data_IF_683029702692
#
_entry.id   IF_683029702692
#
_cell.length_a   1.000
_cell.length_b   1.000
_cell.length_c   1.000
_cell.angle_alpha   90.00
_cell.angle_beta   90.00
_cell.angle_gamma   90.00
#
_symmetry.space_group_name_H-M   'P 1'
#
loop_
_entity.id
_entity.type
_entity.pdbx_description
1 polymer ?
#
# COMPACT_ATOMS: atom_id res chain seq x y z
N UNK A 1 8.57 67.24 47.84
CA UNK A 1 7.61 67.45 49.01
C UNK A 1 7.83 65.90 50.40
N UNK A 2 8.29 65.83 51.06
CA UNK A 2 8.24 64.96 52.13
C UNK A 2 7.85 63.29 52.41
N UNK A 3 9.09 62.65 52.67
CA UNK A 3 9.58 62.10 53.64
C UNK A 3 8.47 61.20 54.66
N UNK A 4 8.81 59.71 54.45
CA UNK A 4 9.49 59.40 55.57
C UNK A 4 9.04 57.96 56.19
N UNK A 5 9.87 57.10 56.91
CA UNK A 5 10.65 56.72 57.91
C UNK A 5 10.59 55.26 57.95
N UNK A 6 11.48 54.22 58.09
CA UNK A 6 12.05 53.93 58.52
C UNK A 6 11.53 52.41 59.59
N UNK A 7 12.04 51.13 59.26
CA UNK A 7 12.78 50.29 59.92
C UNK A 7 12.81 50.06 61.11
N UNK A 8 13.41 49.49 61.96
CA UNK A 8 13.64 47.92 61.72
C UNK A 8 13.65 46.97 63.00
N UNK A 9 13.90 45.69 62.97
CA UNK A 9 14.77 44.71 64.20
C UNK A 9 13.50 43.53 64.39
N UNK A 10 14.07 42.51 64.60
CA UNK A 10 15.45 41.92 64.77
C UNK A 10 15.03 40.82 65.64
N UNK A 11 15.93 39.38 65.12
CA UNK A 11 16.87 38.52 65.44
C UNK A 11 15.95 37.76 66.52
N UNK A 12 15.61 36.32 66.42
CA UNK A 12 16.03 35.54 67.70
C UNK A 12 15.68 33.94 66.30
N UNK A 13 17.15 33.58 67.02
CA UNK A 13 17.35 32.24 65.96
C UNK A 13 16.97 31.09 67.94
N UNK A 14 16.93 30.24 67.18
CA UNK A 14 16.68 29.10 68.13
C UNK A 14 17.41 27.88 67.43
N UNK A 15 18.12 27.49 67.27
CA UNK A 15 18.79 25.92 66.97
C UNK A 15 18.17 24.84 68.05
N UNK A 16 17.54 23.53 67.33
CA UNK A 16 17.37 22.56 67.97
C UNK A 16 18.02 21.63 66.81
N UNK A 17 19.00 20.44 67.48
CA UNK A 17 19.58 19.47 66.86
C UNK A 17 18.92 18.53 66.94
N UNK A 18 19.30 17.23 65.72
CA UNK A 18 19.45 16.35 65.24
C UNK A 18 17.63 15.42 66.03
N UNK A 19 17.43 14.32 64.98
CA UNK A 19 16.40 13.11 65.24
C UNK A 19 16.56 12.43 64.20
N UNK A 20 17.67 11.60 63.56
CA UNK A 20 17.71 11.06 62.69
C UNK A 20 16.75 9.82 62.64
N UNK A 21 15.57 9.49 62.91
CA UNK A 21 14.98 8.02 62.84
C UNK A 21 14.75 7.53 61.19
N UNK A 22 15.00 6.78 60.91
CA UNK A 22 15.54 5.32 59.10
C UNK A 22 14.17 5.42 59.54
N UNK A 23 13.30 5.70 59.29
CA UNK A 23 11.83 4.72 58.45
C UNK A 23 11.71 4.07 56.81
N UNK A 24 12.79 3.05 56.68
CA UNK A 24 12.52 2.47 56.19
C UNK A 24 11.04 2.08 55.39
N UNK A 25 10.62 2.96 54.63
CA UNK A 25 9.50 2.19 54.07
C UNK A 25 9.59 1.61 53.00
N UNK A 26 9.51 -0.21 53.40
CA UNK A 26 9.66 -1.11 52.92
C UNK A 26 7.95 -0.73 51.58
N UNK A 27 8.04 0.03 50.19
CA UNK A 27 7.20 -0.10 48.99
C UNK A 27 6.81 -1.50 48.97
N UNK A 28 5.16 -2.36 49.50
CA UNK A 28 5.00 -3.03 49.26
C UNK A 28 4.61 -2.85 47.77
N UNK A 29 5.49 -3.32 46.78
CA UNK A 29 4.96 -3.57 45.48
C UNK A 29 3.46 -4.76 45.18
N UNK A 30 2.64 -3.57 45.20
CA UNK A 30 1.10 -4.13 44.67
C UNK A 30 1.40 -4.62 43.47
N UNK A 31 1.30 -5.62 43.16
CA UNK A 31 1.31 -6.09 41.94
C UNK A 31 -0.30 -5.96 41.56
N UNK A 32 -0.44 -5.74 40.12
CA UNK A 32 -1.70 -5.32 39.74
C UNK A 32 -2.38 -6.67 39.54
N UNK A 33 -3.94 -6.54 39.52
CA UNK A 33 -4.18 -7.96 39.70
C UNK A 33 -4.11 -8.25 38.09
N UNK A 34 -3.30 -9.36 37.83
CA UNK A 34 -3.57 -9.73 36.73
C UNK A 34 -5.00 -9.71 36.05
N UNK A 35 -4.45 -9.39 34.80
CA UNK A 35 -6.24 -8.86 33.96
C UNK A 35 -6.10 -10.46 33.13
N UNK A 36 -7.49 -11.26 33.48
CA UNK A 36 -7.71 -11.99 33.00
C UNK A 36 -7.57 -12.29 31.32
N UNK A 37 -6.64 -13.48 31.26
CA UNK A 37 -6.03 -13.67 30.22
C UNK A 37 -7.16 -14.21 29.40
N UNK A 38 -7.79 -13.14 28.33
CA UNK A 38 -9.14 -13.74 27.34
C UNK A 38 -7.53 -14.32 26.53
N UNK A 39 -7.21 -15.36 26.17
CA UNK A 39 -6.89 -16.12 25.06
C UNK A 39 -7.65 -15.69 23.88
N UNK A 40 -7.64 -14.55 23.53
CA UNK A 40 -8.14 -14.41 21.87
C UNK A 40 -7.32 -14.55 21.59
N UNK A 41 -7.03 -16.19 20.73
CA UNK A 41 -6.46 -16.40 19.45
C UNK A 41 -6.66 -15.84 18.34
N UNK A 42 -6.20 -14.98 18.33
CA UNK A 42 -5.85 -13.70 17.37
C UNK A 42 -5.31 -14.38 15.97
N UNK A 43 -6.26 -15.03 14.98
CA UNK A 43 -5.45 -15.39 13.90
C UNK A 43 -5.12 -14.80 13.40
N UNK A 44 -4.12 -14.80 12.80
CA UNK A 44 -2.50 -13.83 11.96
C UNK A 44 -3.30 -13.95 10.90
N UNK A 45 -3.42 -13.02 10.19
CA UNK A 45 -3.99 -12.84 8.02
C UNK A 45 -3.43 -13.37 7.63
N UNK A 46 -2.12 -14.07 7.54
CA UNK A 46 -1.38 -14.87 6.90
C UNK A 46 -1.77 -16.50 7.45
N UNK A 47 -2.02 -16.70 8.74
CA UNK A 47 -2.26 -18.00 8.92
C UNK A 47 -3.54 -18.44 8.52
N UNK A 48 -4.73 -17.37 8.22
CA UNK A 48 -6.13 -17.69 7.63
C UNK A 48 -6.00 -18.16 6.06
N UNK A 49 -5.23 -17.22 5.32
CA UNK A 49 -5.18 -17.91 3.88
C UNK A 49 -4.29 -18.92 3.76
N UNK A 50 -3.33 -19.41 4.88
CA UNK A 50 -2.11 -20.64 4.66
C UNK A 50 -2.56 -21.81 5.46
N UNK A 51 -3.83 -21.73 6.29
CA UNK A 51 -3.72 -22.82 7.14
C UNK A 51 -4.59 -24.17 5.84
N UNK A 52 -3.98 -25.45 6.52
CA UNK A 52 -4.50 -26.73 6.23
C UNK A 52 -5.69 -26.53 5.89
N UNK A 53 -6.72 -26.98 4.93
CA UNK A 53 -8.20 -27.72 4.69
C UNK A 53 -8.04 -28.94 5.08
N UNK A 54 -8.15 -29.46 6.19
CA UNK A 54 -8.84 -31.22 5.70
C UNK A 54 -9.36 -31.37 5.15
N UNK A 55 -8.77 -32.65 4.56
CA UNK A 55 -9.48 -33.77 3.44
C UNK A 55 -10.84 -34.33 3.88
N UNK A 56 -11.25 -34.35 4.94
CA UNK A 56 -12.59 -34.56 5.93
C UNK A 56 -13.18 -33.76 5.52
N UNK A 57 -13.21 -32.66 5.48
CA UNK A 57 -14.04 -31.54 5.53
C UNK A 57 -15.31 -31.16 4.50
N UNK A 58 -16.46 -31.22 4.63
CA UNK A 58 -17.22 -30.96 3.38
C UNK A 58 -16.67 -30.12 1.72
N UNK A 59 -16.80 -30.20 1.11
CA UNK A 59 -15.97 -29.61 -0.27
C UNK A 59 -14.92 -29.12 0.05
N UNK A 60 -13.88 -30.21 0.63
CA UNK A 60 -12.15 -29.53 0.93
C UNK A 60 -11.82 -29.13 0.04
N UNK A 61 -12.20 -29.72 -1.52
CA UNK A 61 -11.55 -29.44 -2.73
C UNK A 61 -12.01 -27.83 -2.87
N UNK A 62 -13.31 -27.29 -3.12
CA UNK A 62 -13.57 -26.16 -3.14
C UNK A 62 -13.09 -25.27 -2.57
N UNK A 63 -13.16 -26.27 -1.18
CA UNK A 63 -12.31 -24.25 0.25
C UNK A 63 -10.74 -24.07 -0.39
N UNK A 64 -10.29 -25.46 -0.28
CA UNK A 64 -8.71 -24.91 -0.77
C UNK A 64 -8.78 -24.19 -2.09
N UNK A 65 -9.29 -24.38 -3.00
CA UNK A 65 -9.47 -23.57 -4.36
C UNK A 65 -10.23 -21.86 -4.11
N UNK A 66 -10.85 -22.06 -3.11
CA UNK A 66 -11.52 -20.51 -2.45
C UNK A 66 -10.45 -19.79 -1.46
N UNK A 67 -9.68 -20.75 -1.04
CA UNK A 67 -8.72 -19.68 -0.22
C UNK A 67 -7.75 -19.34 -0.60
N UNK A 68 -7.38 -19.85 -1.95
CA UNK A 68 -6.64 -19.41 -2.88
C UNK A 68 -6.51 -18.75 -3.66
N UNK A 69 -8.32 -18.63 -4.54
CA UNK A 69 -8.69 -17.33 -4.65
C UNK A 69 -8.95 -15.84 -4.13
N UNK A 70 -9.31 -16.37 -3.22
CA UNK A 70 -9.12 -15.33 -1.85
C UNK A 70 -7.66 -14.49 -1.76
N UNK A 71 -6.47 -15.50 -1.83
CA UNK A 71 -5.22 -14.85 -1.38
C UNK A 71 -4.86 -13.86 -3.31
N UNK A 72 -5.54 -14.74 -4.24
CA UNK A 72 -5.11 -14.44 -5.60
C UNK A 72 -5.84 -13.11 -6.26
N UNK A 73 -7.23 -12.90 -5.13
CA UNK A 73 -8.11 -11.88 -5.24
C UNK A 73 -7.52 -10.44 -4.46
N UNK A 74 -6.48 -10.80 -3.44
CA UNK A 74 -5.91 -9.85 -2.67
C UNK A 74 -6.82 -8.82 -1.59
N UNK A 75 -7.59 -10.00 -1.30
CA UNK A 75 -8.94 -9.52 -0.46
C UNK A 75 -8.55 -8.89 0.91
N UNK A 76 -7.44 -9.71 1.90
CA UNK A 76 -6.65 -9.22 2.89
C UNK A 76 -6.23 -7.71 3.14
N UNK A 77 -5.66 -7.33 2.02
CA UNK A 77 -4.77 -5.93 1.72
C UNK A 77 -6.14 -4.61 2.09
N UNK A 78 -7.16 -5.33 1.48
CA UNK A 78 -8.41 -4.20 2.02
C UNK A 78 -9.16 -4.49 2.29
N UNK A 79 -9.53 -5.36 3.04
CA UNK A 79 -9.88 -6.01 4.15
C UNK A 79 -9.67 -6.32 5.45
N UNK A 80 -8.12 -5.41 5.50
CA UNK A 80 -7.49 -6.02 7.22
C UNK A 80 -7.18 -4.50 7.27
N UNK A 81 -8.18 -3.93 8.41
CA UNK A 81 -7.63 -2.93 8.92
C UNK A 81 -6.18 -2.66 10.18
N UNK A 82 -5.42 -1.72 10.27
CA UNK A 82 -4.06 -1.87 10.91
C UNK A 82 -4.97 -1.88 12.71
N UNK A 83 -4.39 -3.29 13.55
CA UNK A 83 -4.73 -3.54 14.54
C UNK A 83 -6.00 -4.43 14.36
N UNK A 84 -6.82 -4.37 13.19
CA UNK A 84 -8.17 -5.26 12.87
C UNK A 84 -8.08 -6.71 12.98
N UNK A 85 -9.49 -7.39 13.21
CA UNK A 85 -9.14 -9.32 12.97
C UNK A 85 -9.22 -9.50 11.32
N UNK A 86 -8.51 -10.21 10.49
CA UNK A 86 -8.35 -10.39 9.66
C UNK A 86 -9.82 -10.27 8.43
N UNK A 87 -10.16 -9.95 7.37
CA UNK A 87 -11.16 -9.75 6.53
C UNK A 87 -12.39 -9.25 7.35
N UNK A 88 -12.35 -8.43 8.26
CA UNK A 88 -13.09 -7.85 9.06
C UNK A 88 -13.45 -6.13 8.12
N UNK A 89 -12.66 -5.89 7.54
CA UNK A 89 -13.14 -4.81 7.27
C UNK A 89 -12.43 -3.61 7.87
N UNK A 90 -12.92 -2.17 8.00
CA UNK A 90 -12.65 -1.08 8.01
C UNK A 90 -11.55 0.10 7.88
N UNK A 91 -10.69 -0.82 6.64
CA UNK A 91 -10.02 0.37 6.17
C UNK A 91 -10.26 1.47 5.03
N UNK A 92 -9.85 2.84 5.93
CA UNK A 92 -10.26 3.80 5.22
C UNK A 92 -9.12 4.18 3.50
N UNK A 93 -9.77 3.44 2.33
CA UNK A 93 -9.00 3.88 1.19
C UNK A 93 -9.61 5.37 0.72
N UNK A 94 -8.64 6.17 0.50
CA UNK A 94 -8.41 7.61 0.36
C UNK A 94 -8.28 7.52 -1.01
N UNK A 95 -9.43 8.24 -1.96
CA UNK A 95 -9.97 8.92 -3.25
C UNK A 95 -10.14 10.47 -3.06
N UNK A 96 -9.60 10.94 -4.71
CA UNK A 96 -9.93 12.23 -4.82
C UNK A 96 -11.28 12.68 -4.66
N UNK A 97 -11.87 11.98 -4.28
CA UNK A 97 -13.92 12.04 -3.77
C UNK A 97 -14.03 12.02 -2.66
N UNK A 98 -13.06 11.37 -1.64
CA UNK A 98 -13.56 11.01 0.13
C UNK A 98 -12.57 9.63 0.45
N UNK A 99 -13.50 9.24 1.23
CA UNK A 99 -12.58 8.26 1.87
C UNK A 99 -13.96 7.34 1.84
N UNK A 100 -13.57 5.68 1.43
CA UNK A 100 -14.62 4.82 0.98
C UNK A 100 -14.08 3.55 2.51
N UNK A 101 -14.76 3.37 3.35
CA UNK A 101 -14.72 1.95 3.89
C UNK A 101 -14.82 0.83 3.79
N UNK A 102 -13.72 -0.06 3.52
CA UNK A 102 -13.88 -1.57 3.49
C UNK A 102 -14.91 -2.16 4.11
N UNK A 103 -15.81 -3.07 3.68
CA UNK A 103 -16.89 -3.48 4.29
C UNK A 103 -16.26 -5.18 4.87
N UNK A 104 -17.07 -5.45 6.32
CA UNK A 104 -17.07 -7.01 7.00
C UNK A 104 -17.22 -7.95 5.85
N UNK A 105 -15.97 -8.89 5.38
CA UNK A 105 -16.63 -10.00 4.88
C UNK A 105 -16.17 -11.46 5.27
N UNK A 106 -15.77 -11.19 6.92
CA UNK A 106 -16.36 -12.40 7.39
C UNK A 106 -17.62 -13.34 7.19
N UNK A 107 -17.86 -14.50 7.72
CA UNK A 107 -18.83 -14.94 7.92
C UNK A 107 -19.78 -15.00 9.21
N UNK A 108 -19.51 -14.00 9.93
CA UNK A 108 -20.49 -13.25 10.52
C UNK A 108 -21.92 -12.45 9.71
N UNK A 109 -22.96 -13.13 10.66
CA UNK A 109 -24.47 -13.39 9.88
C UNK A 109 -24.91 -11.83 10.21
N UNK A 110 -24.46 -10.53 10.69
CA UNK A 110 -25.34 -9.98 11.02
C UNK A 110 -24.68 -8.14 10.16
N UNK A 111 -23.11 -8.63 10.23
CA UNK A 111 -21.83 -7.70 9.76
C UNK A 111 -21.56 -7.68 8.62
N UNK A 112 -21.34 -9.20 8.40
CA UNK A 112 -20.13 -9.80 7.31
C UNK A 112 -21.12 -10.13 6.35
N UNK A 113 -20.45 -11.01 5.39
CA UNK A 113 -21.39 -11.96 4.31
C UNK A 113 -21.64 -13.26 4.73
N UNK A 114 -21.94 -13.74 6.05
CA UNK A 114 -22.72 -14.87 6.16
C UNK A 114 -23.41 -15.66 5.87
N UNK A 115 -24.25 -14.45 5.59
CA UNK A 115 -26.11 -14.61 4.80
C UNK A 115 -26.30 -14.68 3.55
N UNK A 116 -25.01 -14.10 2.81
CA UNK A 116 -25.27 -13.91 1.51
C UNK A 116 -25.41 -15.21 0.69
N UNK A 117 -26.33 -15.34 -0.46
CA UNK A 117 -25.90 -16.49 -1.33
C UNK A 117 -25.00 -16.19 -2.09
N UNK A 118 -24.96 -17.45 -3.27
CA UNK A 118 -23.82 -17.21 -4.57
C UNK A 118 -24.27 -16.18 -5.06
N UNK A 119 -25.91 -16.34 -5.96
CA UNK A 119 -25.94 -14.76 -6.72
C UNK A 119 -25.94 -13.46 -6.06
N UNK A 120 -26.15 -13.51 -5.11
CA UNK A 120 -25.92 -11.75 -4.10
C UNK A 120 -24.52 -11.28 -4.32
N UNK A 121 -23.73 -12.60 -4.12
CA UNK A 121 -21.96 -12.75 -4.26
C UNK A 121 -21.44 -12.43 -5.55
N UNK A 122 -21.58 -12.79 -6.49
CA UNK A 122 -21.74 -13.13 -8.04
C UNK A 122 -22.61 -11.69 -8.04
N UNK A 123 -23.16 -11.23 -7.84
CA UNK A 123 -23.73 -9.68 -8.18
C UNK A 123 -23.21 -8.94 -7.74
N UNK A 124 -22.50 -8.92 -6.54
CA UNK A 124 -21.07 -8.10 -6.01
C UNK A 124 -19.73 -7.92 -6.51
N UNK A 125 -19.36 -9.02 -7.49
CA UNK A 125 -18.20 -9.33 -8.21
C UNK A 125 -18.40 -9.13 -9.48
N UNK A 126 -19.87 -9.00 -10.07
CA UNK A 126 -19.33 -8.83 -11.45
C UNK A 126 -20.84 -7.32 -11.88
N UNK A 127 -21.09 -6.75 -10.65
CA UNK A 127 -22.39 -5.63 -11.37
C UNK A 127 -22.04 -4.71 -10.24
N UNK A 128 -21.16 -5.16 -9.10
CA UNK A 128 -21.11 -3.93 -8.05
C UNK A 128 -22.50 -3.53 -7.30
N UNK A 129 -23.13 -4.92 -6.99
CA UNK A 129 -24.74 -4.25 -6.41
C UNK A 129 -24.63 -5.49 -5.09
N UNK A 130 -24.57 -4.98 -4.35
CA UNK A 130 -24.48 -5.59 -2.71
C UNK A 130 -26.00 -6.28 -2.35
N UNK A 131 -25.98 -6.95 -1.60
CA UNK A 131 -27.02 -8.02 -1.34
C UNK A 131 -28.19 -7.01 -0.77
N UNK A 132 -28.59 -6.28 -0.47
CA UNK A 132 -29.19 -5.41 -0.58
C UNK A 132 -29.88 -3.86 -1.65
N UNK A 133 -29.53 -4.34 -2.82
CA UNK A 133 -29.52 -3.99 -4.16
C UNK A 133 -28.98 -2.74 -4.33
N UNK A 134 -27.75 -2.22 -3.60
CA UNK A 134 -27.21 -1.35 -3.51
C UNK A 134 -26.30 -1.37 -4.45
N UNK A 135 -26.15 -0.15 -4.92
CA UNK A 135 -24.42 -0.19 -5.84
C UNK A 135 -23.13 -0.05 -4.91
N UNK A 136 -22.23 -1.10 -5.07
CA UNK A 136 -20.73 -0.74 -4.51
C UNK A 136 -20.11 0.54 -5.28
N UNK A 137 -19.35 1.19 -4.53
CA UNK A 137 -18.18 2.12 -5.00
C UNK A 137 -17.42 1.24 -5.71
N UNK A 138 -16.56 2.09 -6.94
CA UNK A 138 -15.78 1.21 -7.70
C UNK A 138 -14.49 1.13 -7.39
N UNK A 139 -14.04 1.52 -5.89
CA UNK A 139 -13.15 1.47 -4.91
C UNK A 139 -12.71 -0.19 -4.53
N UNK A 140 -14.01 -0.71 -4.40
CA UNK A 140 -14.34 -2.67 -4.81
C UNK A 140 -13.99 -2.48 -6.48
N UNK A 141 -12.69 -3.20 -6.71
CA UNK A 141 -12.71 -3.31 -8.07
C UNK A 141 -12.87 -4.33 -8.96
N UNK A 142 -15.16 -3.84 -8.82
CA UNK A 142 -15.56 -4.97 -9.21
C UNK A 142 -15.59 -4.88 -11.20
N UNK A 143 -15.22 -3.72 -11.71
CA UNK A 143 -15.12 -3.81 -12.99
C UNK A 143 -13.66 -4.87 -13.48
N UNK A 144 -12.76 -5.41 -12.42
CA UNK A 144 -11.82 -6.23 -13.00
C UNK A 144 -12.33 -7.87 -12.27
N UNK A 145 -13.03 -7.62 -11.31
CA UNK A 145 -13.18 -9.00 -10.49
C UNK A 145 -14.08 -9.24 -11.33
N UNK A 146 -15.65 -9.06 -12.46
CA UNK A 146 -16.58 -9.58 -13.27
C UNK A 146 -15.88 -10.09 -14.33
N UNK A 147 -14.30 -10.24 -14.69
CA UNK A 147 -13.89 -11.56 -15.33
C UNK A 147 -13.81 -12.84 -14.76
N UNK A 148 -14.00 -12.83 -13.05
CA UNK A 148 -14.01 -14.17 -12.60
C UNK A 148 -15.18 -15.16 -12.78
N UNK A 149 -14.63 -16.57 -12.65
CA UNK A 149 -15.93 -17.59 -13.45
C UNK A 149 -16.57 -17.56 -12.45
N UNK A 150 -18.08 -18.34 -12.04
CA UNK A 150 -18.88 -18.36 -11.51
C UNK A 150 -18.56 -19.27 -10.61
N UNK A 151 -17.97 -20.21 -11.24
CA UNK A 151 -17.42 -21.38 -10.25
C UNK A 151 -16.18 -20.61 -9.34
N UNK A 152 -15.40 -19.80 -9.68
CA UNK A 152 -14.44 -19.36 -8.61
C UNK A 152 -14.83 -18.50 -7.43
N UNK A 153 -16.13 -17.51 -8.20
CA UNK A 153 -16.77 -16.80 -6.93
C UNK A 153 -17.25 -17.68 -6.34
N UNK A 154 -18.09 -18.53 -6.58
CA UNK A 154 -18.95 -19.93 -5.50
C UNK A 154 -17.93 -20.38 -4.94
N UNK A 155 -16.42 -20.53 -4.86
CA UNK A 155 -15.32 -21.30 -4.21
C UNK A 155 -14.63 -20.00 -3.19
N UNK A 156 -14.94 -19.38 -3.85
CA UNK A 156 -14.43 -18.12 -2.87
C UNK A 156 -15.89 -17.77 -1.45
N UNK A 157 -16.74 -17.66 -1.94
CA UNK A 157 -17.50 -17.91 -1.37
C UNK A 157 -17.88 -18.53 -0.15
N UNK A 158 -17.65 -19.95 -0.42
CA UNK A 158 -17.39 -21.05 0.34
C UNK A 158 -16.28 -21.15 1.14
N UNK A 159 -15.30 -20.75 0.76
CA UNK A 159 -14.13 -20.59 1.95
C UNK A 159 -14.40 -19.36 2.87
N UNK A 160 -15.15 -18.24 2.08
CA UNK A 160 -15.10 -16.81 3.19
C UNK A 160 -16.14 -17.00 4.47
N UNK A 161 -17.06 -17.97 4.15
CA UNK A 161 -17.84 -18.35 5.07
C UNK A 161 -17.48 -19.59 6.23
N UNK A 162 -16.40 -19.85 6.07
CA UNK A 162 -16.06 -21.11 7.00
C UNK A 162 -14.74 -20.13 7.42
N UNK A 163 -14.75 -18.62 7.53
CA UNK A 163 -13.85 -17.76 8.36
C UNK A 163 -14.28 -17.35 9.64
N UNK A 164 -13.50 -17.08 10.56
CA UNK A 164 -14.32 -17.18 11.77
C UNK A 164 -15.09 -15.77 12.07
N UNK A 165 -16.21 -15.74 12.57
CA UNK A 165 -17.32 -14.85 12.50
C UNK A 165 -16.44 -13.40 13.60
N UNK A 166 -16.23 -12.45 12.91
CA UNK A 166 -16.58 -10.86 13.54
C UNK A 166 -17.19 -9.90 13.49
N UNK A 167 -18.36 -9.57 14.39
CA UNK A 167 -19.09 -8.77 14.44
C UNK A 167 -18.01 -7.21 14.44
N UNK A 168 -18.32 -6.78 13.68
CA UNK A 168 -17.64 -5.52 13.40
C UNK A 168 -18.65 -4.74 12.06
N UNK A 169 -19.01 -3.45 12.69
CA UNK A 169 -19.56 -2.75 11.32
C UNK A 169 -18.76 -1.49 11.24
N UNK A 170 -17.82 -1.53 10.19
CA UNK A 170 -16.80 -0.45 9.42
C UNK A 170 -17.87 0.90 9.68
N UNK A 171 -16.80 2.11 9.54
CA UNK A 171 -17.72 3.84 9.82
C UNK A 171 -18.38 3.26 8.37
N UNK A 172 -19.35 4.66 8.57
CA UNK A 172 -19.63 4.79 7.10
C UNK A 172 -18.81 5.59 6.15
N UNK A 173 -18.74 5.69 5.06
CA UNK A 173 -18.05 6.30 3.56
C UNK A 173 -18.35 7.91 3.87
N UNK A 174 -17.18 8.30 4.08
CA UNK A 174 -17.28 10.22 4.24
C UNK A 174 -16.87 9.98 2.78
N UNK A 175 -17.90 10.48 1.79
CA UNK A 175 -17.89 11.09 0.58
C UNK A 175 -18.17 12.68 -0.22
N UNK A 176 -18.06 13.00 -1.00
CA UNK A 176 -18.02 14.77 -0.87
C UNK A 176 -19.51 14.35 -2.00
N UNK A 177 -20.34 15.29 -1.63
CA UNK A 177 -21.72 15.35 -2.17
C UNK A 177 -21.54 15.97 -3.73
N UNK A 178 -22.54 15.17 -4.79
CA UNK A 178 -23.53 14.14 -4.13
C UNK A 178 -22.98 12.97 -4.32
N UNK A 179 -21.65 12.39 -4.14
CA UNK A 179 -21.43 10.96 -4.06
C UNK A 179 -21.55 10.08 -3.26
N UNK A 180 -21.99 10.27 -2.27
CA UNK A 180 -22.21 10.06 -1.06
C UNK A 180 -23.51 9.00 -1.14
N UNK A 181 -24.11 9.79 -2.44
CA UNK A 181 -25.51 8.87 -3.06
C UNK A 181 -25.06 7.53 -4.23
N UNK A 182 -25.54 6.36 -3.35
CA UNK A 182 -25.24 5.32 -4.10
C UNK A 182 -25.97 5.21 -5.54
N UNK A 183 -26.73 5.47 -5.55
CA UNK A 183 -27.30 6.40 -7.15
C UNK A 183 -26.55 6.57 -8.25
N UNK A 184 -25.96 7.43 -7.94
CA UNK A 184 -24.66 8.12 -8.70
C UNK A 184 -23.86 7.11 -9.46
N UNK A 185 -23.50 6.27 -8.73
CA UNK A 185 -22.60 5.06 -9.21
C UNK A 185 -23.12 4.33 -10.42
N UNK A 186 -24.70 4.14 -10.48
CA UNK A 186 -25.86 3.59 -11.41
C UNK A 186 -25.26 4.47 -12.87
N UNK A 187 -25.00 5.70 -12.94
CA UNK A 187 -24.83 6.63 -13.91
C UNK A 187 -23.07 6.16 -14.30
N UNK A 188 -21.90 5.99 -13.29
CA UNK A 188 -20.58 5.65 -13.42
C UNK A 188 -20.72 4.24 -14.27
N UNK A 189 -21.38 3.33 -13.82
CA UNK A 189 -21.49 2.15 -13.95
C UNK A 189 -21.82 1.87 -15.80
N UNK A 190 -23.08 2.72 -16.20
CA UNK A 190 -23.53 2.64 -17.67
C UNK A 190 -22.62 3.15 -18.10
N UNK A 191 -21.39 3.93 -18.18
CA UNK A 191 -20.81 4.41 -19.07
C UNK A 191 -19.25 4.33 -18.92
N UNK A 192 -18.76 3.07 -18.32
CA UNK A 192 -17.10 2.67 -17.58
C UNK A 192 -17.50 0.91 -17.46
N UNK A 193 -18.61 0.46 -16.90
CA UNK A 193 -18.38 -1.04 -16.35
C UNK A 193 -18.70 -1.78 -17.72
N UNK A 194 -17.75 -2.10 -18.20
CA UNK A 194 -17.88 -3.26 -19.48
C UNK A 194 -18.81 -4.57 -19.13
N UNK A 195 -19.09 -4.84 -20.03
CA UNK A 195 -20.66 -6.06 -20.22
C UNK A 195 -19.67 -7.42 -20.30
N UNK A 196 -18.45 -7.51 -20.85
CA UNK A 196 -18.14 -8.75 -21.58
C UNK A 196 -17.42 -9.78 -20.66
N UNK A 197 -17.34 -10.72 -20.30
CA UNK A 197 -16.94 -11.82 -19.45
C UNK A 197 -15.18 -12.28 -20.07
N UNK A 198 -14.85 -13.07 -19.23
CA UNK A 198 -13.38 -13.29 -19.67
C UNK A 198 -13.39 -14.22 -21.02
N UNK A 199 -12.68 -14.01 -22.00
CA UNK A 199 -12.70 -15.27 -22.62
C UNK A 199 -10.71 -15.92 -22.97
N UNK A 200 -10.63 -16.88 -23.54
CA UNK A 200 -9.51 -17.32 -23.60
C UNK A 200 -9.26 -16.99 -24.76
N UNK A 201 -8.08 -16.41 -25.37
CA UNK A 201 -7.50 -16.10 -26.77
C UNK A 201 -6.99 -17.59 -27.58
N UNK A 202 -8.09 -18.22 -28.44
CA UNK A 202 -7.27 -19.40 -29.10
C UNK A 202 -6.13 -19.51 -29.48
N UNK A 203 -5.67 -18.15 -29.63
CA UNK A 203 -4.41 -18.03 -30.39
C UNK A 203 -3.31 -18.19 -29.59
N UNK A 204 -3.52 -18.03 -28.35
CA UNK A 204 -2.65 -18.00 -27.23
C UNK A 204 -2.40 -19.34 -26.67
N UNK A 205 -1.29 -19.49 -25.96
CA UNK A 205 -1.25 -20.29 -25.07
C UNK A 205 -2.08 -20.56 -24.02
N UNK A 206 -2.44 -21.60 -23.66
CA UNK A 206 -3.27 -21.80 -22.00
C UNK A 206 -2.16 -21.30 -20.63
N UNK A 207 -1.07 -21.21 -20.78
CA UNK A 207 -0.29 -20.44 -19.61
C UNK A 207 -0.86 -19.31 -20.03
N UNK A 208 -0.32 -18.69 -21.19
CA UNK A 208 -0.76 -16.80 -21.44
C UNK A 208 -2.20 -16.80 -21.05
N UNK A 209 -3.41 -17.34 -21.55
CA UNK A 209 -4.35 -17.34 -20.88
C UNK A 209 -4.86 -17.21 -19.37
N UNK A 210 -4.28 -18.14 -18.80
CA UNK A 210 -3.97 -18.25 -17.20
C UNK A 210 -3.29 -16.71 -16.73
N UNK A 211 -2.65 -16.48 -17.32
CA UNK A 211 -1.61 -15.35 -16.63
C UNK A 211 -2.94 -14.12 -17.26
N UNK A 212 -3.28 -14.42 -18.04
CA UNK A 212 -4.49 -13.02 -18.85
C UNK A 212 -5.82 -13.05 -17.83
N UNK A 213 -6.09 -14.08 -17.48
CA UNK A 213 -7.23 -14.47 -16.10
C UNK A 213 -6.83 -13.70 -14.94
N UNK A 214 -5.65 -14.30 -14.76
CA UNK A 214 -5.13 -14.49 -13.35
C UNK A 214 -4.79 -12.35 -12.96
N UNK A 215 -4.27 -11.98 -13.99
CA UNK A 215 -4.19 -10.04 -13.96
C UNK A 215 -5.12 -9.09 -14.43
N UNK A 216 -5.99 -9.53 -15.14
CA UNK A 216 -7.21 -9.04 -15.77
C UNK A 216 -8.35 -9.00 -14.56
N UNK A 217 -8.32 -10.70 -13.88
CA UNK A 217 -9.40 -10.81 -13.13
C UNK A 217 -9.30 -10.29 -11.66
N UNK A 218 -9.03 -11.73 -11.18
CA UNK A 218 -8.92 -11.50 -9.35
C UNK A 218 -7.79 -10.69 -9.09
N UNK A 219 -6.04 -10.76 -9.62
CA UNK A 219 -5.32 -9.98 -9.58
C UNK A 219 -5.61 -8.63 -9.55
N UNK A 220 -6.17 -8.42 -10.60
CA UNK A 220 -6.90 -6.32 -10.73
C UNK A 220 -5.52 -5.61 -10.78
N UNK A 221 -4.95 -6.06 -11.20
CA UNK A 221 -3.41 -5.51 -11.77
C UNK A 221 -3.60 -4.06 -12.48
N UNK A 222 -4.69 -4.04 -13.31
CA UNK A 222 -4.62 -2.72 -13.68
C UNK A 222 -5.48 -1.90 -13.32
N UNK A 223 -6.28 -1.97 -11.85
CA UNK A 223 -7.10 -1.07 -10.78
C UNK A 223 -6.06 -0.03 -10.28
N UNK A 224 -4.50 -0.35 -10.44
CA UNK A 224 -3.47 0.33 -9.58
C UNK A 224 -2.83 1.21 -10.60
N UNK A 225 -2.19 -0.11 -11.62
CA UNK A 225 -1.66 0.29 -12.81
C UNK A 225 -1.76 0.78 -13.60
N UNK A 226 -3.14 1.41 -14.24
CA UNK A 226 -3.91 2.08 -15.37
C UNK A 226 -4.03 3.41 -14.83
N UNK A 227 -3.91 4.45 -15.97
CA UNK A 227 -3.79 5.73 -15.28
C UNK A 227 -5.73 5.77 -15.32
N UNK A 228 -5.91 6.57 -14.47
CA UNK A 228 -7.65 7.14 -14.03
C UNK A 228 -8.22 8.59 -14.86
N UNK A 229 -9.36 8.46 -15.08
CA UNK A 229 -9.83 9.43 -15.49
C UNK A 229 -10.15 10.67 -14.10
N UNK A 230 -10.63 11.99 -14.70
CA UNK A 230 -11.30 12.54 -13.87
C UNK A 230 -12.45 12.11 -12.96
N UNK A 231 -13.42 10.79 -13.22
CA UNK A 231 -14.45 10.27 -12.72
C UNK A 231 -13.86 9.08 -11.98
N UNK A 232 -12.86 8.79 -11.26
CA UNK A 232 -11.58 7.76 -10.97
C UNK A 232 -12.11 6.53 -12.50
N UNK A 233 -13.09 6.43 -13.22
CA UNK A 233 -12.79 5.17 -14.39
C UNK A 233 -11.13 4.70 -15.38
N UNK A 234 -10.77 3.98 -15.56
CA UNK A 234 -9.67 3.79 -15.94
C UNK A 234 -9.76 4.09 -17.46
N UNK A 235 -8.42 4.27 -17.82
CA UNK A 235 -8.04 5.03 -19.40
C UNK A 235 -7.94 3.71 -20.32
N UNK A 236 -9.08 3.51 -20.69
CA UNK A 236 -8.59 1.25 -21.05
C UNK A 236 -7.70 1.79 -22.20
N UNK A 237 -7.28 2.69 -23.33
CA UNK A 237 -6.65 2.76 -24.10
C UNK A 237 -5.36 3.34 -23.44
N UNK A 238 -4.98 3.44 -22.33
CA UNK A 238 -3.51 3.26 -21.58
C UNK A 238 -3.61 2.04 -20.52
N UNK A 239 -4.00 1.16 -20.91
CA UNK A 239 -4.26 0.14 -19.94
C UNK A 239 -2.86 0.01 -19.17
N UNK A 240 -2.66 -0.50 -18.08
CA UNK A 240 -1.22 -1.08 -17.53
C UNK A 240 -0.22 0.08 -18.11
N UNK A 241 -0.07 1.27 -18.47
CA UNK A 241 0.72 2.14 -18.15
C UNK A 241 1.00 3.06 -17.37
N UNK A 242 0.57 2.62 -15.79
CA UNK A 242 0.90 3.07 -14.64
C UNK A 242 -0.12 3.96 -14.56
N UNK A 243 0.29 4.29 -12.99
CA UNK A 243 -1.05 5.44 -12.41
C UNK A 243 -0.68 5.82 -10.53
N UNK A 244 -1.42 6.41 -10.35
CA UNK A 244 -1.15 6.98 -8.98
C UNK A 244 -2.47 6.23 -8.06
N UNK A 245 -1.93 5.76 -6.57
CA UNK A 245 -2.68 5.96 -5.77
C UNK A 245 -2.18 6.42 -4.55
N UNK A 246 -3.28 6.85 -3.91
CA UNK A 246 -3.11 7.28 -2.54
C UNK A 246 -1.37 8.06 -2.10
N UNK A 247 -0.81 9.08 -3.21
CA UNK A 247 0.42 8.88 -3.46
C UNK A 247 1.70 8.22 -3.55
N UNK A 248 0.99 7.09 -3.78
CA UNK A 248 2.30 6.47 -4.74
C UNK A 248 1.70 6.15 -6.06
N UNK A 249 2.99 6.29 -6.49
CA UNK A 249 3.20 5.53 -8.11
C UNK A 249 2.56 3.99 -8.30
N UNK A 250 2.10 3.33 -9.36
CA UNK A 250 2.18 2.37 -9.27
C UNK A 250 2.75 2.40 -11.07
N UNK A 251 4.07 1.60 -11.54
CA UNK A 251 4.67 1.98 -12.57
C UNK A 251 3.94 1.21 -13.56
N UNK A 252 4.30 1.57 -14.96
CA UNK A 252 4.29 1.01 -15.94
C UNK A 252 4.53 -0.66 -15.84
N UNK A 253 3.24 -1.48 -16.11
CA UNK A 253 3.63 -3.07 -16.00
C UNK A 253 3.69 -3.63 -17.58
N UNK A 254 3.46 -2.36 -19.09
CA UNK A 254 4.14 -2.95 -20.22
C UNK A 254 5.16 -3.23 -20.93
N UNK A 255 5.68 -3.64 -21.83
CA UNK A 255 7.23 -4.27 -22.04
C UNK A 255 7.79 -2.92 -22.58
N UNK A 256 7.85 -1.29 -22.00
CA UNK A 256 8.63 -0.34 -22.42
C UNK A 256 9.97 -0.61 -21.74
N UNK A 257 10.60 -0.43 -22.10
CA UNK A 257 12.08 -0.44 -21.86
C UNK A 257 12.78 0.67 -20.52
N UNK A 258 12.14 1.59 -20.63
CA UNK A 258 12.25 2.53 -20.44
C UNK A 258 11.32 2.73 -18.85
N UNK A 259 9.97 2.83 -18.66
CA UNK A 259 8.84 2.84 -17.78
C UNK A 259 8.51 1.48 -17.31
N UNK A 260 8.39 0.72 -18.09
CA UNK A 260 7.77 -0.48 -17.61
C UNK A 260 8.73 -1.77 -17.81
N UNK A 261 8.15 -3.06 -17.68
CA UNK A 261 8.77 -4.16 -17.55
C UNK A 261 9.84 -4.88 -18.94
N UNK A 262 10.05 -4.03 -19.73
CA UNK A 262 11.26 -4.49 -20.79
C UNK A 262 12.14 -4.65 -20.84
N UNK A 263 13.03 -4.23 -19.98
CA UNK A 263 14.01 -4.47 -19.57
C UNK A 263 14.08 -6.44 -18.20
N UNK A 264 13.06 -6.55 -17.95
CA UNK A 264 12.62 -7.44 -17.46
C UNK A 264 12.47 -8.88 -17.77
N UNK A 265 13.16 -9.94 -17.48
CA UNK A 265 12.73 -11.38 -17.71
C UNK A 265 11.82 -12.07 -17.51
N UNK A 266 11.16 -13.03 -18.08
CA UNK A 266 9.91 -13.45 -17.37
C UNK A 266 10.45 -13.81 -15.74
N UNK A 267 11.72 -14.22 -15.57
CA UNK A 267 12.13 -14.83 -14.45
C UNK A 267 12.40 -13.72 -13.51
N UNK A 268 12.49 -13.02 -13.81
CA UNK A 268 12.56 -11.42 -13.29
C UNK A 268 11.03 -10.73 -12.55
N UNK A 269 10.35 -11.17 -13.02
CA UNK A 269 8.76 -10.51 -12.74
C UNK A 269 8.19 -12.20 -11.98
N UNK A 270 8.45 -13.21 -12.08
CA UNK A 270 8.06 -14.32 -11.83
C UNK A 270 8.88 -14.37 -9.83
N UNK A 271 9.96 -13.76 -9.97
CA UNK A 271 10.25 -13.45 -8.86
C UNK A 271 10.14 -12.63 -7.72
N UNK A 272 9.89 -11.59 -8.27
CA UNK A 272 9.29 -9.88 -8.29
C UNK A 272 8.09 -10.38 -7.41
N UNK A 273 7.17 -11.27 -8.13
CA UNK A 273 5.84 -11.20 -7.68
C UNK A 273 5.90 -12.38 -6.10
N UNK A 274 6.77 -13.50 -6.25
CA UNK A 274 6.89 -14.31 -5.18
C UNK A 274 7.83 -13.83 -3.94
N UNK A 275 8.53 -12.59 -4.13
CA UNK A 275 9.59 -12.32 -2.79
C UNK A 275 9.24 -10.80 -2.56
N UNK A 276 8.44 -9.66 -3.13
CA UNK A 276 8.53 -8.56 -3.12
C UNK A 276 9.89 -7.60 -3.93
N UNK A 277 10.91 -8.44 -4.21
CA UNK A 277 12.13 -7.80 -4.68
C UNK A 277 12.80 -9.09 -5.64
N UNK A 278 14.01 -7.84 -6.58
CA UNK A 278 14.57 -9.01 -7.18
C UNK A 278 16.24 -8.09 -7.77
N UNK A 279 16.65 -8.10 -9.10
CA UNK A 279 17.47 -7.58 -9.28
C UNK A 279 17.39 -5.98 -9.55
N UNK A 280 16.29 -5.58 -10.22
CA UNK A 280 15.74 -3.98 -10.51
C UNK A 280 15.37 -3.62 -9.33
N UNK A 281 13.90 -4.10 -8.53
CA UNK A 281 13.55 -2.91 -7.64
C UNK A 281 13.28 -3.44 -6.53
N UNK A 282 12.22 -3.41 -5.39
CA UNK A 282 11.43 -3.73 -4.36
C UNK A 282 10.13 -2.87 -4.23
N UNK A 283 9.38 -3.90 -3.97
CA UNK A 283 7.61 -3.60 -3.69
C UNK A 283 7.56 -2.81 -2.01
N UNK A 284 7.10 -1.62 -2.39
CA UNK A 284 7.19 -0.46 -1.39
C UNK A 284 5.42 -0.11 -1.29
N UNK A 285 5.23 0.21 -0.17
CA UNK A 285 3.93 1.01 -0.32
C UNK A 285 2.59 -0.19 -0.52
N UNK A 286 1.79 0.29 -1.03
CA UNK A 286 0.74 -0.86 -1.08
C UNK A 286 0.96 -1.96 -1.68
N UNK A 287 1.75 -2.10 -2.69
CA UNK A 287 2.44 -2.84 -3.33
C UNK A 287 3.20 -4.35 -2.32
N UNK A 288 3.44 -3.82 -1.45
CA UNK A 288 4.05 -4.71 -0.26
C UNK A 288 3.18 -5.52 0.47
N UNK A 289 1.60 -5.07 0.38
CA UNK A 289 0.75 -5.84 0.88
C UNK A 289 0.12 -6.82 -0.07
N UNK A 290 0.34 -6.25 -1.36
CA UNK A 290 -0.24 -7.32 -2.55
C UNK A 290 0.61 -8.28 -2.59
N UNK A 291 2.22 -8.38 -2.45
CA UNK A 291 2.93 -8.99 -2.51
C UNK A 291 2.71 -10.09 -1.22
N UNK A 292 2.60 -9.30 0.01
CA UNK A 292 2.15 -10.59 1.34
C UNK A 292 1.37 -10.93 1.52
N UNK A 293 0.31 -10.44 1.03
CA UNK A 293 -1.45 -11.15 1.11
C UNK A 293 -1.97 -12.18 -0.29
N UNK A 294 -1.34 -11.96 -1.24
CA UNK A 294 -1.88 -12.40 -2.88
C UNK A 294 -0.53 -12.91 -3.24
N UNK A 295 0.40 -11.95 -4.20
CA UNK A 295 0.94 -12.71 -4.89
C UNK A 295 2.38 -14.00 -4.63
N UNK A 296 2.72 -13.70 -3.15
CA UNK A 296 3.73 -14.80 -2.58
C UNK A 296 3.30 -16.25 -2.73
N UNK A 297 1.75 -15.89 -1.87
CA UNK A 297 1.10 -17.26 -2.28
C UNK A 297 0.42 -17.83 -3.05
N UNK A 298 0.64 -17.35 -4.38
CA UNK A 298 0.17 -17.80 -5.51
C UNK A 298 1.41 -19.06 -5.83
N UNK A 299 0.91 -20.30 -6.83
CA UNK A 299 1.94 -20.67 -7.20
C UNK A 299 3.10 -20.97 -8.00
N UNK A 300 3.76 -21.04 -8.11
CA UNK A 300 4.94 -20.90 -8.97
C UNK A 300 4.65 -20.55 -10.80
N UNK A 301 3.63 -22.01 -11.43
CA UNK A 301 3.21 -21.51 -12.55
C UNK A 301 2.27 -20.71 -12.71
N UNK A 302 1.70 -19.64 -11.58
CA UNK A 302 0.59 -19.33 -12.15
C UNK A 302 0.70 -17.90 -11.74
N UNK A 303 2.49 -17.90 -11.32
CA UNK A 303 3.26 -16.11 -11.01
C UNK A 303 3.95 -16.30 -12.54
N UNK A 304 4.66 -17.50 -12.70
CA UNK A 304 4.89 -17.32 -14.77
C UNK A 304 4.11 -17.18 -15.33
N UNK A 305 2.89 -17.83 -15.46
CA UNK A 305 1.62 -17.33 -16.32
C UNK A 305 1.41 -15.80 -16.30
N UNK A 306 1.27 -15.31 -15.00
CA UNK A 306 1.08 -13.85 -15.15
C UNK A 306 2.07 -12.89 -15.59
N UNK A 307 3.99 -13.90 -15.34
CA UNK A 307 4.68 -13.01 -15.79
C UNK A 307 4.85 -12.78 -17.68
N UNK A 308 4.41 -14.40 -18.50
CA UNK A 308 4.23 -14.69 -19.78
C UNK A 308 3.67 -13.25 -20.34
N UNK A 309 1.82 -13.47 -19.53
CA UNK A 309 1.00 -12.32 -19.93
C UNK A 309 1.18 -10.92 -19.58
N UNK A 310 2.18 -10.56 -18.84
CA UNK A 310 2.55 -9.10 -18.73
C UNK A 310 3.54 -8.81 -19.59
N UNK A 311 4.50 -9.71 -19.90
CA UNK A 311 5.40 -9.66 -21.00
C UNK A 311 5.28 -9.22 -22.04
N UNK A 312 4.00 -10.08 -22.78
CA UNK A 312 3.28 -9.97 -23.86
C UNK A 312 2.80 -8.57 -24.34
N UNK A 313 2.63 -7.74 -23.24
CA UNK A 313 1.71 -6.43 -23.56
C UNK A 313 2.21 -5.32 -24.42
N UNK A 314 1.92 -4.72 -25.86
CA UNK A 314 2.89 -3.88 -26.36
C UNK A 314 2.95 -2.64 -25.37
N UNK A 315 4.35 -2.27 -25.66
CA UNK A 315 4.82 -1.03 -25.17
C UNK A 315 3.99 0.24 -24.91
N UNK A 316 4.06 0.78 -23.51
CA UNK A 316 3.31 2.08 -24.02
C UNK A 316 4.36 3.23 -24.55
N UNK A 317 3.92 4.32 -25.00
CA UNK A 317 4.35 5.29 -25.77
C UNK A 317 5.68 6.22 -24.48
N UNK A 318 6.99 6.09 -25.36
CA UNK A 318 7.81 6.91 -24.74
C UNK A 318 7.85 8.10 -24.73
N UNK A 319 7.97 9.58 -23.65
CA UNK A 319 7.99 10.69 -23.59
C UNK A 319 9.34 11.35 -23.16
N UNK A 320 10.21 11.69 -24.29
CA UNK A 320 11.29 12.27 -23.74
C UNK A 320 11.49 13.36 -22.47
N UNK A 321 11.98 13.58 -21.11
CA UNK A 321 11.59 15.03 -20.18
C UNK A 321 12.94 15.47 -20.96
N UNK A 322 12.42 17.04 -20.37
CA UNK A 322 13.69 18.14 -20.82
C UNK A 322 14.67 17.47 -19.65
N UNK A 323 16.42 18.22 -19.36
CA UNK A 323 16.97 18.44 -19.34
C UNK A 323 17.06 18.71 -18.19
N UNK A 324 17.25 18.56 -16.69
CA UNK A 324 17.02 19.29 -15.41
C UNK A 324 18.71 20.31 -15.23
N UNK A 325 18.25 21.70 -14.66
CA UNK A 325 19.21 22.52 -14.66
C UNK A 325 20.95 21.81 -13.81
N UNK A 326 21.73 22.18 -14.25
CA UNK A 326 23.32 21.91 -13.71
C UNK A 326 23.08 22.20 -12.43
N UNK A 327 22.55 23.06 -11.39
CA UNK A 327 22.70 23.43 -10.67
C UNK A 327 22.24 22.61 -9.62
N UNK A 328 20.80 22.65 -9.36
CA UNK A 328 20.13 20.89 -9.37
C UNK A 328 20.79 19.72 -8.83
N UNK A 329 21.14 19.34 -10.13
CA UNK A 329 22.04 18.55 -10.15
C UNK A 329 23.23 17.86 -9.71
N UNK A 330 24.18 19.07 -8.93
CA UNK A 330 25.45 19.24 -8.48
C UNK A 330 24.36 19.77 -6.89
N UNK A 331 23.67 20.26 -6.57
CA UNK A 331 22.99 20.13 -5.44
C UNK A 331 22.47 18.68 -4.87
N UNK A 332 22.02 17.92 -5.38
CA UNK A 332 21.41 16.66 -5.67
C UNK A 332 22.13 15.62 -4.98
N UNK A 333 23.62 15.66 -6.15
CA UNK A 333 24.66 14.71 -6.20
C UNK A 333 25.38 14.83 -4.75
N UNK A 334 25.44 15.84 -4.23
CA UNK A 334 25.96 16.11 -2.80
C UNK A 334 25.10 15.15 -1.36
N UNK A 335 23.70 16.07 -1.66
CA UNK A 335 22.90 15.51 -0.87
C UNK A 335 22.88 13.57 -0.81
N UNK A 336 22.85 13.45 -2.40
CA UNK A 336 22.91 11.72 -2.39
C UNK A 336 24.06 10.95 -1.59
N UNK A 337 25.41 11.56 -1.75
CA UNK A 337 26.39 10.95 -1.37
C UNK A 337 26.43 11.36 0.27
N UNK A 338 26.00 12.23 0.69
CA UNK A 338 25.61 12.47 2.40
C UNK A 338 24.71 11.43 2.60
N UNK A 339 23.56 11.21 2.00
CA UNK A 339 21.92 11.07 2.81
C UNK A 339 22.10 9.43 1.92
N UNK A 340 22.16 8.99 1.40
CA UNK A 340 21.77 7.80 0.31
C UNK A 340 22.91 6.94 -0.37
N UNK A 341 23.96 7.35 -0.32
CA UNK A 341 24.99 6.44 -1.02
C UNK A 341 25.69 5.34 -0.10
N UNK A 342 25.40 5.37 1.14
CA UNK A 342 25.61 4.24 2.07
C UNK A 342 24.89 2.86 2.08
N UNK A 343 23.75 3.07 1.49
CA UNK A 343 22.78 2.01 1.00
C UNK A 343 22.61 1.59 -0.47
N UNK A 344 22.81 3.06 -1.12
CA UNK A 344 22.21 2.65 -2.62
C UNK A 344 23.84 2.53 -3.60
N UNK A 345 24.95 3.02 -3.01
CA UNK A 345 26.01 3.06 -3.46
C UNK A 345 26.31 4.66 -4.22
N UNK A 346 27.88 5.05 -4.89
CA UNK A 346 27.84 6.44 -5.14
C UNK A 346 27.86 6.08 -6.54
N UNK A 347 27.50 5.63 -7.25
CA UNK A 347 26.69 4.31 -8.81
C UNK A 347 25.29 4.14 -8.53
N UNK A 348 24.73 4.10 -7.28
CA UNK A 348 23.63 4.00 -7.94
C UNK A 348 23.30 2.21 -7.72
N UNK A 349 23.90 1.63 -7.84
CA UNK A 349 23.65 0.25 -7.84
C UNK A 349 23.00 -0.74 -6.80
N UNK A 350 23.09 -0.26 -5.33
CA UNK A 350 22.92 -0.56 -4.73
C UNK A 350 23.08 -2.30 -4.04
N UNK A 351 22.29 -2.87 -3.37
CA UNK A 351 22.70 -4.34 -3.56
C UNK A 351 21.56 -5.49 -3.75
N UNK A 352 21.64 -6.04 -4.79
CA UNK A 352 20.36 -6.42 -5.49
C UNK A 352 19.66 -7.75 -4.35
N UNK A 353 18.41 -7.65 -4.13
CA UNK A 353 17.74 -7.56 -3.06
C UNK A 353 17.38 -7.45 -1.93
N UNK A 354 18.34 -6.23 -1.61
CA UNK A 354 18.76 -5.54 -0.55
C UNK A 354 17.67 -4.10 -0.25
N UNK A 355 19.16 -3.33 -1.41
CA UNK A 355 19.14 -1.94 -1.44
C UNK A 355 18.58 -1.93 -3.00
N UNK A 356 17.12 -1.49 -3.59
CA UNK A 356 17.46 -1.58 -5.31
C UNK A 356 18.50 -0.52 -5.76
N UNK A 357 18.34 -1.24 -7.19
CA UNK A 357 19.09 -0.47 -7.78
C UNK A 357 18.63 1.05 -8.18
N UNK A 358 19.22 2.17 -8.23
CA UNK A 358 18.38 3.47 -8.53
C UNK A 358 18.90 3.82 -9.87
N UNK A 359 19.36 3.02 -10.86
CA UNK A 359 19.65 3.21 -12.05
C UNK A 359 20.07 2.21 -13.02
N UNK A 360 19.42 1.90 -14.11
CA UNK A 360 18.51 2.61 -14.91
C UNK A 360 17.24 1.71 -14.04
N UNK A 361 15.99 2.28 -13.60
CA UNK A 361 15.37 1.79 -12.74
C UNK A 361 13.54 2.36 -13.40
N UNK A 362 12.60 1.67 -13.81
CA UNK A 362 11.49 2.28 -14.09
C UNK A 362 10.55 2.79 -13.55
N UNK A 363 10.69 2.46 -12.04
CA UNK A 363 9.88 3.34 -11.50
C UNK A 363 10.27 4.84 -11.16
N UNK A 364 11.52 4.90 -11.24
CA UNK A 364 12.31 6.59 -11.31
C UNK A 364 12.19 7.25 -12.40
N UNK A 365 11.56 6.60 -12.84
CA UNK A 365 11.49 6.88 -14.32
C UNK A 365 9.71 7.21 -14.98
N UNK A 366 8.84 7.13 -14.04
CA UNK A 366 7.35 7.47 -13.90
C UNK A 366 7.22 9.06 -14.40
N UNK A 367 6.36 9.37 -14.81
CA UNK A 367 6.33 10.88 -15.18
C UNK A 367 6.15 12.05 -13.39
N UNK A 368 4.30 10.89 -13.22
CA UNK A 368 4.66 11.72 -11.54
C UNK A 368 5.52 11.43 -10.43
N UNK A 369 6.60 12.02 -9.77
CA UNK A 369 7.64 11.90 -9.10
C UNK A 369 6.92 11.42 -7.73
N UNK A 370 5.59 11.38 -7.27
CA UNK A 370 5.03 11.89 -5.81
C UNK A 370 6.01 10.29 -5.10
N UNK A 371 5.77 9.23 -5.70
CA UNK A 371 6.41 7.85 -5.44
C UNK A 371 7.59 7.80 -5.15
N UNK A 372 8.62 8.64 -5.35
CA UNK A 372 10.03 8.56 -4.57
C UNK A 372 9.90 9.58 -4.00
N UNK A 373 9.42 10.89 -4.23
CA UNK A 373 9.10 12.31 -2.84
C UNK A 373 8.28 11.64 -1.54
N UNK A 374 7.13 10.36 -1.53
CA UNK A 374 6.68 9.77 -0.45
C UNK A 374 7.85 9.35 -0.38
N UNK A 375 8.38 8.10 -0.88
CA UNK A 375 9.65 7.10 -0.31
C UNK A 375 10.70 8.15 0.69
N UNK A 376 10.74 9.00 0.19
CA UNK A 376 11.93 10.01 1.08
C UNK A 376 11.25 10.48 2.13
N UNK A 377 10.39 11.21 1.62
CA UNK A 377 9.42 11.70 2.98
C UNK A 377 9.46 10.55 4.45
N UNK A 378 8.62 9.77 4.12
CA UNK A 378 7.70 9.10 4.83
C UNK A 378 8.53 7.81 4.85
N UNK A 379 9.55 7.86 4.02
CA UNK A 379 10.20 6.04 4.34
C UNK A 379 9.36 4.49 3.47
N UNK A 380 9.97 3.38 3.56
CA UNK A 380 9.01 2.67 3.17
C UNK A 380 9.32 1.50 3.49
N UNK A 381 8.53 0.28 3.24
CA UNK A 381 8.82 -1.24 4.01
C UNK A 381 9.18 -2.44 2.53
N UNK A 382 9.55 -2.68 2.26
CA UNK A 382 9.07 -4.27 1.25
C UNK A 382 8.13 -4.78 2.29
N UNK A 383 7.64 -5.74 1.10
CA UNK A 383 6.72 -6.29 1.29
C UNK A 383 7.49 -7.82 2.08
N UNK A 384 6.57 -9.26 2.68
CA UNK A 384 7.28 -9.93 3.38
C UNK A 384 6.92 -10.90 2.28
N UNK A 385 7.29 -12.09 3.15
CA UNK A 385 6.63 -13.62 2.21
C UNK A 385 7.43 -14.72 3.05
N UNK A 386 7.38 -15.83 2.92
CA UNK A 386 7.24 -16.93 3.68
C UNK A 386 9.08 -17.40 3.36
N UNK A 387 9.80 -17.29 2.48
CA UNK A 387 10.92 -17.02 2.29
C UNK A 387 11.83 -15.90 2.69
N UNK A 388 11.09 -14.77 2.73
CA UNK A 388 11.99 -13.56 3.48
C UNK A 388 11.17 -12.96 4.11
N UNK A 389 10.63 -12.94 5.49
CA UNK A 389 10.03 -12.92 6.21
C UNK A 389 9.94 -11.38 6.81
N UNK A 390 11.57 -10.76 6.75
CA UNK A 390 12.18 -9.90 7.37
C UNK A 390 11.80 -8.55 6.29
N UNK A 391 11.24 -6.93 6.78
CA UNK A 391 10.85 -6.42 5.15
C UNK A 391 11.75 -5.61 5.35
N UNK A 392 12.79 -5.09 5.05
CA UNK A 392 13.68 -4.30 4.71
C UNK A 392 12.88 -3.01 4.79
N UNK A 393 13.31 -2.13 5.28
CA UNK A 393 12.85 -0.33 5.41
C UNK A 393 13.84 0.36 5.07
N UNK A 394 13.36 1.56 4.37
CA UNK A 394 14.17 2.48 3.84
C UNK A 394 13.52 3.66 4.98
N UNK A 395 14.50 4.70 5.51
CA UNK A 395 13.93 5.16 6.86
C UNK A 395 13.65 6.54 5.94
N UNK A 396 12.57 7.39 6.65
CA UNK A 396 11.96 8.68 6.45
C UNK A 396 13.54 9.80 6.39
N UNK A 397 13.07 11.06 5.96
CA UNK A 397 14.13 11.86 5.58
C UNK A 397 13.63 13.31 5.74
N UNK A 398 11.66 12.86 6.10
CA UNK A 398 11.73 14.09 6.55
C UNK A 398 11.95 15.06 7.72
N UNK A 399 12.31 15.00 8.70
CA UNK A 399 13.16 15.11 9.44
C UNK A 399 14.71 16.11 9.34
N UNK A 400 15.15 15.78 7.97
CA UNK A 400 16.33 16.40 7.66
C UNK A 400 16.44 16.71 6.82
N UNK A 401 16.05 16.33 5.83
CA UNK A 401 15.80 17.11 4.35
C UNK A 401 14.87 18.46 4.28
N UNK A 402 14.81 19.72 4.06
CA UNK A 402 13.89 20.67 3.40
C UNK A 402 13.19 20.45 2.09
N UNK A 403 12.25 21.06 1.54
CA UNK A 403 11.83 20.56 0.29
C UNK A 403 12.43 21.07 -1.16
N UNK A 404 13.46 21.90 -0.76
CA UNK A 404 14.33 22.01 -1.81
C UNK A 404 15.31 20.87 -1.97
N UNK A 405 16.02 20.80 -0.67
CA UNK A 405 16.83 19.55 -0.74
C UNK A 405 16.30 18.36 -1.17
N UNK A 406 14.96 18.04 -0.47
CA UNK A 406 14.37 16.62 -1.66
C UNK A 406 14.11 16.84 -2.76
N UNK A 407 13.45 17.90 -3.52
CA UNK A 407 13.80 18.20 -5.15
C UNK A 407 14.98 18.13 -5.93
N UNK A 408 16.20 18.62 -5.01
CA UNK A 408 17.33 18.39 -6.03
C UNK A 408 17.47 17.18 -6.07
N UNK A 409 17.82 16.19 -4.80
CA UNK A 409 17.65 14.54 -4.80
C UNK A 409 17.18 14.10 -5.52
N UNK A 410 16.15 14.18 -5.58
CA UNK A 410 15.05 13.32 -6.32
C UNK A 410 15.19 13.51 -7.85
N UNK A 411 15.30 15.08 -8.44
CA UNK A 411 16.28 15.14 -9.55
C UNK A 411 17.29 14.66 -9.96
N UNK A 412 18.22 14.58 -9.06
CA UNK A 412 19.11 14.11 -9.49
C UNK A 412 19.20 12.37 -9.82
N UNK A 413 18.74 11.48 -8.58
CA UNK A 413 18.52 10.29 -8.57
C UNK A 413 17.49 10.17 -9.98
N UNK A 414 16.55 10.72 -10.52
CA UNK A 414 15.72 10.77 -11.94
C UNK A 414 16.40 11.13 -12.92
N UNK A 415 17.85 11.53 -13.03
CA UNK A 415 18.38 11.90 -14.09
C UNK A 415 20.20 11.64 -14.30
N UNK A 416 20.67 10.55 -12.94
CA UNK A 416 21.84 9.86 -13.54
C UNK A 416 21.54 8.43 -13.66
N UNK A 417 22.65 7.54 -13.79
CA UNK A 417 23.15 6.17 -13.66
C UNK A 417 21.90 6.08 -15.18
N UNK A 418 22.00 6.19 -16.28
CA UNK A 418 20.91 6.42 -16.91
C UNK A 418 19.52 6.51 -17.23
N UNK A 419 18.95 6.98 -15.78
CA UNK A 419 17.56 7.50 -15.97
C UNK A 419 17.87 8.50 -16.76
N UNK A 420 16.18 8.83 -16.92
CA UNK A 420 15.83 10.64 -17.30
C UNK A 420 14.52 11.23 -17.41
N UNK A 421 14.08 11.74 -16.51
CA UNK A 421 13.33 11.87 -16.08
C UNK A 421 13.00 13.51 -16.16
N UNK A 422 11.16 14.38 -15.59
CA UNK A 422 11.30 15.39 -15.44
C UNK A 422 12.19 16.07 -14.18
N UNK A 423 12.54 17.55 -13.82
CA UNK A 423 12.94 17.68 -12.93
C UNK A 423 11.70 17.78 -12.20
N UNK A 424 12.32 18.17 -10.25
CA UNK A 424 11.15 18.41 -9.40
C UNK A 424 11.14 19.39 -9.11
N UNK A 425 10.57 20.06 -8.23
CA UNK A 425 10.28 21.25 -7.93
C UNK A 425 9.95 21.35 -6.23
N UNK A 426 10.65 22.35 -5.39
CA UNK A 426 10.23 22.57 -4.08
C UNK A 426 9.21 22.90 -3.52
N UNK A 427 8.20 23.13 -4.73
CA UNK A 427 6.67 22.99 -4.87
C UNK A 427 6.10 22.02 -4.59
N UNK A 428 6.44 20.72 -5.86
CA UNK A 428 5.98 19.71 -5.78
C UNK A 428 6.70 18.96 -4.62
N UNK A 429 7.38 18.83 -3.69
CA UNK A 429 7.99 18.25 -2.62
C UNK A 429 7.22 19.25 -1.74
N UNK A 430 7.14 20.43 -1.30
CA UNK A 430 6.02 20.59 -0.31
C UNK A 430 4.35 20.13 -0.56
N UNK A 431 3.86 20.10 -1.73
CA UNK A 431 2.30 19.86 -2.17
C UNK A 431 2.74 17.75 -1.38
N UNK A 432 3.76 17.37 -1.29
CA UNK A 432 3.72 15.79 -1.11
C UNK A 432 4.08 15.75 0.27
N UNK A 433 4.66 16.45 1.14
CA UNK A 433 4.60 16.58 2.33
C UNK A 433 3.24 16.75 3.27
N UNK A 434 2.52 17.95 2.32
CA UNK A 434 0.83 18.65 2.74
C UNK A 434 0.07 17.43 2.79
N UNK A 435 0.48 16.75 2.02
CA UNK A 435 -0.70 14.99 1.39
C UNK A 435 -0.32 14.01 2.49
N UNK A 436 1.02 14.33 2.59
CA UNK A 436 1.80 13.09 3.50
C UNK A 436 1.16 13.65 5.30
N UNK A 437 0.72 14.95 5.75
CA UNK A 437 0.79 15.41 6.64
C UNK A 437 1.97 15.41 7.41
N UNK A 438 3.15 15.40 7.10
CA UNK A 438 4.38 15.77 7.72
C UNK A 438 4.67 17.20 7.65
N UNK A 439 4.61 17.91 9.06
CA UNK A 439 5.03 18.95 9.69
C UNK A 439 6.51 19.40 9.72
N UNK A 440 7.23 20.37 8.57
CA UNK A 440 8.51 20.83 8.71
C UNK A 440 8.92 21.99 10.16
N UNK A 441 8.07 21.88 10.66
CA UNK A 441 8.49 22.71 12.04
C UNK A 441 9.96 22.33 12.51
N UNK A 442 10.23 21.03 12.43
CA UNK A 442 11.27 20.83 13.10
C UNK A 442 12.64 21.67 12.45
N UNK A 443 12.17 21.59 11.34
CA UNK A 443 13.59 22.30 9.83
C UNK A 443 14.37 23.56 10.31
N UNK A 444 12.86 23.86 10.87
CA UNK A 444 13.41 25.91 11.49
C UNK A 444 14.03 26.11 12.45
N UNK A 445 14.85 24.96 13.71
CA UNK A 445 15.15 25.17 14.91
C UNK A 445 16.91 25.72 14.81
N UNK A 446 17.52 25.31 13.60
CA UNK A 446 19.04 25.37 13.32
C UNK A 446 19.62 26.49 12.53
N UNK A 447 18.56 27.28 12.21
CA UNK A 447 19.09 28.49 11.11
C UNK A 447 19.04 29.60 12.37
N UNK A 448 19.35 29.40 13.54
CA UNK A 448 18.93 30.97 14.07
C UNK A 448 20.32 30.69 15.57
N UNK A 449 21.14 30.24 15.19
CA UNK A 449 22.36 30.21 16.50
C UNK A 449 23.56 30.25 15.89
N UNK A 450 24.19 31.72 14.68
CA UNK A 450 25.61 31.72 14.66
C UNK A 450 25.69 32.96 14.80
N UNK A 451 25.79 33.88 15.68
CA UNK A 451 26.25 35.11 15.84
C UNK A 451 27.47 35.30 16.98
#
# INVERSE_FOLDING_TARGET
MKTSHRAPTAIAGVAVIAGIVGLSHFATSQTAPALPAHTITTILPLDLLTRPIPDSMPNAAQLRRGQYLVAAGDCMSCHLREGGEPLAGGLGLKTPFGVIYSPNITSDKETGIGNWTNDQFYRAMHDGIDDADKNLYPAFPYPWFRLVSREDDDAILAFLKTTPPVKYTPPGNDLQFPLEFRFTVKGWNLLYLDSQDFRSDPHQTPEWNRGAYLVNGLGHCGGCHTPKNALGADKSKQQFNGGTLENWVAPDLTANDRTGLGKWSIDDVTEFLRIGRNAHAGAGGPMADVITYSTSLLSEADRHAMAVYLKSLEPSRNVTPAQPNAGAMRRGAAIYSDACASCHLENGVGQPRYFPPLGPNAMLQQADPIGLEHMILAGSRIGTSSSRPSPLTMPSFAWKLDDQEVADVVTFIRNSWGNQAAAVSASDVRTARQKLNLDTAHLTVNSGDQN
#
